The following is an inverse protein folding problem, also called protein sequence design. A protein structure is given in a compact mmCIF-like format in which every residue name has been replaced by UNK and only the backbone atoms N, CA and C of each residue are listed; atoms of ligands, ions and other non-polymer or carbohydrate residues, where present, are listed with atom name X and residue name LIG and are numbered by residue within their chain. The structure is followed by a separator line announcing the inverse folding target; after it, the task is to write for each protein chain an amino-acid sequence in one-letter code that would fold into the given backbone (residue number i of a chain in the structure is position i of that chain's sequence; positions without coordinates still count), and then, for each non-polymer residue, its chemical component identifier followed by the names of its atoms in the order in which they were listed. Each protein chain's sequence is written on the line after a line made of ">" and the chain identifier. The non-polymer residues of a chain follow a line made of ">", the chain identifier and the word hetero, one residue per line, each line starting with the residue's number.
data_IF_995285609184
#
_entry.id   IF_995285609184
#
_cell.length_a   1.000
_cell.length_b   1.000
_cell.length_c   1.000
_cell.angle_alpha   90.00
_cell.angle_beta   90.00
_cell.angle_gamma   90.00
#
_symmetry.space_group_name_H-M   'P 1'
#
loop_
_entity.id
_entity.type
_entity.pdbx_description
1 polymer ?
#
# COMPACT_ATOMS: atom_id res chain seq x y z
N UNK A 1 -47.88 -27.00 5.32
CA UNK A 1 -47.30 -25.71 6.04
C UNK A 1 -45.35 -25.99 5.89
N UNK A 2 -45.09 -25.29 5.08
CA UNK A 2 -44.62 -23.96 4.53
C UNK A 2 -43.61 -23.44 5.37
N UNK A 3 -42.61 -23.89 4.83
CA UNK A 3 -41.74 -23.35 3.17
C UNK A 3 -41.27 -21.88 3.52
N UNK A 4 -40.09 -22.34 3.30
CA UNK A 4 -39.50 -20.94 2.73
C UNK A 4 -37.43 -21.32 2.86
N UNK A 5 -36.74 -21.38 1.67
CA UNK A 5 -35.43 -21.04 1.25
C UNK A 5 -35.27 -20.00 1.12
N UNK A 6 -33.97 -19.00 1.24
CA UNK A 6 -33.57 -17.61 1.09
C UNK A 6 -32.41 -17.74 0.43
N UNK A 7 -32.50 -17.72 -0.72
CA UNK A 7 -31.59 -17.43 -2.38
C UNK A 7 -30.58 -16.64 -1.98
N UNK A 8 -29.14 -16.21 -2.28
CA UNK A 8 -28.47 -15.04 -2.68
C UNK A 8 -28.44 -15.21 -4.25
N UNK A 9 -28.98 -13.64 -4.40
CA UNK A 9 -28.85 -13.13 -5.96
C UNK A 9 -27.31 -12.43 -6.04
N UNK A 10 -26.20 -12.49 -6.34
CA UNK A 10 -25.66 -11.63 -6.94
C UNK A 10 -26.17 -10.29 -7.81
N UNK A 11 -26.41 -9.47 -7.21
CA UNK A 11 -25.90 -8.26 -7.93
C UNK A 11 -24.81 -7.38 -8.70
N UNK A 12 -25.61 -7.96 -9.78
CA UNK A 12 -24.65 -7.32 -11.28
C UNK A 12 -24.77 -5.79 -11.51
N UNK A 13 -24.12 -5.22 -11.40
CA UNK A 13 -24.24 -3.57 -12.18
C UNK A 13 -24.16 -3.48 -13.29
N UNK A 14 -25.35 -3.24 -13.57
CA UNK A 14 -25.75 -3.18 -15.53
C UNK A 14 -26.57 -1.63 -15.66
N UNK A 15 -25.66 -0.92 -16.32
CA UNK A 15 -26.26 0.10 -17.37
C UNK A 15 -27.14 -0.12 -18.39
N UNK A 16 -28.42 0.28 -18.42
CA UNK A 16 -29.48 -0.27 -19.21
C UNK A 16 -29.71 0.96 -20.25
N UNK A 17 -29.77 0.54 -21.42
CA UNK A 17 -30.48 1.74 -22.38
C UNK A 17 -30.24 0.74 -23.75
N UNK A 18 -31.41 0.60 -24.64
CA UNK A 18 -31.88 0.04 -25.51
C UNK A 18 -30.92 0.39 -27.48
N UNK A 19 -30.91 -0.78 -27.98
CA UNK A 19 -30.79 -0.88 -29.37
C UNK A 19 -31.39 0.05 -29.95
N UNK A 20 -30.50 -0.03 -31.59
CA UNK A 20 -30.91 -0.19 -33.24
C UNK A 20 -29.92 -0.20 -34.14
N UNK A 21 -29.75 -1.02 -34.85
CA UNK A 21 -28.83 -1.51 -36.28
C UNK A 21 -28.28 -0.85 -37.17
N UNK A 22 -27.11 -0.85 -37.40
CA UNK A 22 -26.95 -1.55 -38.63
C UNK A 22 -26.85 -0.71 -39.72
N UNK A 23 -25.60 -0.34 -40.81
CA UNK A 23 -24.60 -2.01 -41.23
C UNK A 23 -23.46 -1.09 -42.21
N UNK A 24 -22.54 -1.40 -42.24
CA UNK A 24 -21.66 -1.35 -43.51
C UNK A 24 -20.74 -0.16 -44.18
N UNK A 25 -19.82 0.17 -43.93
CA UNK A 25 -18.61 -0.43 -44.91
C UNK A 25 -17.20 -0.07 -45.33
N UNK A 26 -16.20 0.02 -44.93
CA UNK A 26 -15.18 0.26 -45.73
C UNK A 26 -13.94 1.34 -45.66
N UNK A 27 -12.87 1.26 -45.38
CA UNK A 27 -11.63 1.55 -46.17
C UNK A 27 -10.81 2.82 -45.06
N UNK A 28 -9.87 2.74 -45.09
CA UNK A 28 -8.63 2.52 -45.16
C UNK A 28 -7.52 3.71 -46.20
N UNK A 29 -6.52 4.07 -45.92
CA UNK A 29 -4.97 3.84 -44.88
C UNK A 29 -3.97 4.74 -44.69
N UNK A 30 -3.53 4.17 -43.70
CA UNK A 30 -1.91 4.56 -43.77
C UNK A 30 -0.97 5.40 -44.51
N UNK A 31 0.15 6.07 -43.61
CA UNK A 31 1.13 6.66 -44.01
C UNK A 31 1.65 7.16 -43.09
N UNK A 32 2.97 6.15 -42.60
CA UNK A 32 3.46 6.30 -41.63
C UNK A 32 5.08 6.78 -42.50
N UNK A 33 6.16 7.54 -41.52
CA UNK A 33 8.00 6.97 -41.41
C UNK A 33 8.22 7.92 -40.78
N UNK A 34 9.13 8.10 -40.28
CA UNK A 34 10.61 7.85 -39.43
C UNK A 34 11.00 8.84 -38.73
N UNK A 35 12.06 9.81 -37.81
CA UNK A 35 13.06 9.00 -36.89
C UNK A 35 14.79 9.52 -37.32
N UNK A 36 14.97 10.38 -36.31
CA UNK A 36 15.95 10.48 -35.45
C UNK A 36 16.70 10.58 -34.55
N UNK A 37 17.55 10.17 -34.28
CA UNK A 37 18.08 9.55 -32.86
C UNK A 37 19.40 9.94 -32.09
N UNK A 38 19.76 10.73 -31.18
CA UNK A 38 20.94 10.67 -30.00
C UNK A 38 21.82 11.44 -30.25
N UNK A 39 22.04 12.31 -29.38
CA UNK A 39 22.97 11.85 -28.01
C UNK A 39 23.02 12.60 -26.93
N UNK A 40 23.65 11.59 -25.51
CA UNK A 40 23.39 12.60 -24.62
C UNK A 40 25.18 13.06 -24.40
N UNK A 41 24.92 14.30 -23.00
CA UNK A 41 26.36 14.18 -21.83
C UNK A 41 25.63 14.97 -20.86
N UNK A 42 26.17 14.53 -19.46
CA UNK A 42 26.13 15.18 -18.41
C UNK A 42 27.96 15.26 -18.26
N UNK A 43 28.15 16.18 -16.78
CA UNK A 43 28.69 15.86 -15.74
C UNK A 43 28.35 17.27 -14.47
N UNK A 44 28.03 16.79 -13.54
CA UNK A 44 28.73 17.24 -12.18
C UNK A 44 28.12 18.08 -11.01
N UNK A 45 27.78 17.55 -10.24
CA UNK A 45 27.72 17.93 -8.94
C UNK A 45 27.43 19.68 -8.25
N UNK A 46 26.88 20.31 -7.06
CA UNK A 46 27.35 20.71 -5.75
C UNK A 46 26.33 20.33 -4.52
N UNK A 47 26.71 20.00 -3.14
CA UNK A 47 25.79 19.94 -2.22
C UNK A 47 25.10 20.80 -1.77
N UNK A 48 24.03 20.95 -1.28
CA UNK A 48 23.65 21.83 -0.52
C UNK A 48 22.25 20.74 0.91
N UNK A 49 23.15 21.03 1.96
CA UNK A 49 22.34 20.18 3.35
C UNK A 49 21.85 21.49 3.89
N UNK A 50 20.56 20.88 4.13
CA UNK A 50 19.28 21.57 5.24
C UNK A 50 18.58 20.92 5.63
N UNK A 51 18.94 20.27 6.88
CA UNK A 51 17.77 20.32 8.11
C UNK A 51 16.42 20.09 7.80
N UNK A 52 15.93 18.57 8.14
CA UNK A 52 14.91 17.84 7.75
C UNK A 52 14.33 18.02 9.34
N UNK A 53 13.36 19.14 9.62
CA UNK A 53 12.75 18.87 10.88
C UNK A 53 11.12 17.95 10.68
N UNK A 54 10.81 17.49 11.05
CA UNK A 54 9.91 16.80 11.34
C UNK A 54 8.10 17.00 11.06
N UNK A 55 8.22 17.80 10.16
CA UNK A 55 6.93 18.82 9.70
C UNK A 55 5.83 17.56 9.91
N UNK A 56 4.64 17.58 10.73
CA UNK A 56 3.25 17.22 11.12
C UNK A 56 2.52 16.82 9.62
N UNK A 57 2.52 15.41 9.10
CA UNK A 57 2.00 15.15 7.60
C UNK A 57 0.67 15.96 7.60
N UNK A 58 0.58 16.72 6.01
CA UNK A 58 -1.11 17.44 5.96
C UNK A 58 -2.04 16.41 5.79
N UNK A 59 -2.92 16.91 5.78
CA UNK A 59 -4.74 16.30 6.18
C UNK A 59 -4.38 15.32 4.65
N UNK A 60 -5.19 14.11 4.68
CA UNK A 60 -5.84 13.69 3.75
C UNK A 60 -6.74 14.79 3.02
N UNK A 61 -6.08 15.02 1.97
CA UNK A 61 -6.61 15.68 0.80
C UNK A 61 -6.53 15.09 -0.84
N UNK A 62 -6.44 14.27 -1.35
CA UNK A 62 -5.94 13.42 -2.07
C UNK A 62 -6.40 11.58 -2.07
N UNK A 63 -7.90 11.06 -2.86
CA UNK A 63 -7.68 11.43 -3.79
C UNK A 63 -9.14 11.30 -4.43
N UNK A 64 -9.82 12.32 -4.73
CA UNK A 64 -11.02 12.47 -5.05
C UNK A 64 -11.12 14.15 -5.95
N UNK A 65 -9.81 14.45 -5.95
CA UNK A 65 -9.84 15.52 -6.94
C UNK A 65 -8.09 15.42 -8.40
N UNK A 66 -9.06 14.39 -9.27
CA UNK A 66 -8.30 14.62 -10.59
C UNK A 66 -9.93 14.67 -11.13
N UNK A 67 -9.57 15.50 -12.05
CA UNK A 67 -10.83 16.32 -12.67
C UNK A 67 -10.73 17.85 -12.25
N UNK A 68 -9.65 18.68 -12.35
CA UNK A 68 -9.79 20.04 -12.96
C UNK A 68 -10.08 20.08 -13.91
N UNK A 69 -11.74 20.87 -13.95
CA UNK A 69 -12.61 20.84 -14.88
C UNK A 69 -12.26 20.96 -16.02
N UNK A 70 -12.17 19.89 -17.12
CA UNK A 70 -12.29 19.65 -18.26
C UNK A 70 -13.53 20.35 -19.03
N UNK A 71 -13.87 21.50 -18.92
CA UNK A 71 -15.27 21.73 -19.77
C UNK A 71 -16.60 21.78 -18.97
N UNK A 72 -17.57 22.14 -19.64
CA UNK A 72 -19.00 21.36 -19.82
C UNK A 72 -19.31 20.14 -19.34
N UNK A 73 -18.36 19.27 -19.45
CA UNK A 73 -19.01 18.21 -19.66
C UNK A 73 -19.76 17.57 -18.09
N UNK A 74 -20.74 16.54 -18.09
CA UNK A 74 -21.53 16.25 -17.01
C UNK A 74 -20.81 14.88 -16.41
N UNK A 75 -20.09 14.94 -15.81
CA UNK A 75 -19.26 13.84 -14.65
C UNK A 75 -20.63 13.26 -14.07
N UNK A 76 -20.11 11.58 -14.53
CA UNK A 76 -20.64 10.53 -13.72
C UNK A 76 -20.54 10.54 -12.41
N UNK A 77 -21.37 10.59 -11.46
CA UNK A 77 -21.13 10.44 -9.89
C UNK A 77 -21.05 8.75 -9.50
N UNK A 78 -20.11 8.79 -9.14
CA UNK A 78 -19.83 7.56 -8.15
C UNK A 78 -20.79 6.97 -7.06
N UNK A 79 -21.40 5.78 -7.04
CA UNK A 79 -22.11 5.34 -5.79
C UNK A 79 -21.25 5.56 -4.79
N UNK A 80 -22.08 6.25 -3.49
CA UNK A 80 -22.14 7.09 -2.25
C UNK A 80 -21.21 5.67 -1.52
N UNK A 81 -22.14 4.38 -1.63
CA UNK A 81 -21.51 3.76 -0.75
C UNK A 81 -20.15 2.98 -1.30
N UNK A 82 -19.68 3.21 -2.30
CA UNK A 82 -17.90 2.81 -3.24
C UNK A 82 -17.39 3.58 -2.79
N UNK A 83 -17.87 4.89 -2.32
CA UNK A 83 -17.04 6.15 -1.73
C UNK A 83 -16.56 5.96 -0.43
N UNK A 84 -17.45 5.31 0.73
CA UNK A 84 -17.30 4.94 1.86
C UNK A 84 -16.87 3.75 1.68
N UNK A 85 -16.66 2.68 0.87
CA UNK A 85 -15.69 1.71 1.85
C UNK A 85 -14.17 2.18 0.98
N UNK A 86 -14.10 2.61 -0.01
CA UNK A 86 -12.36 3.39 -0.14
C UNK A 86 -12.17 4.05 0.81
N UNK A 87 -13.39 4.89 1.36
CA UNK A 87 -12.75 5.75 2.75
C UNK A 87 -12.36 4.96 4.11
N UNK A 88 -13.09 3.69 4.42
CA UNK A 88 -13.36 2.82 5.41
C UNK A 88 -11.97 1.93 5.19
N UNK A 89 -11.19 1.56 3.99
CA UNK A 89 -10.04 0.80 3.25
C UNK A 89 -8.60 2.13 4.05
N UNK A 90 -8.53 3.47 3.19
CA UNK A 90 -7.91 4.43 3.57
C UNK A 90 -7.84 4.53 5.02
N UNK A 91 -8.71 4.19 6.00
CA UNK A 91 -8.73 4.59 7.64
C UNK A 91 -8.08 3.83 8.36
N UNK A 92 -8.42 2.06 7.29
CA UNK A 92 -7.59 1.00 7.72
C UNK A 92 -6.23 0.83 7.62
N UNK A 93 -5.99 1.51 6.79
CA UNK A 93 -4.34 1.77 6.13
C UNK A 93 -3.98 2.89 7.06
N UNK A 94 -4.24 3.64 7.91
CA UNK A 94 -3.49 4.77 8.43
C UNK A 94 -3.58 4.16 9.74
N UNK A 95 -4.64 3.38 10.51
CA UNK A 95 -4.50 2.75 11.59
C UNK A 95 -3.19 1.00 11.20
N UNK A 96 -2.87 1.09 10.26
CA UNK A 96 -2.33 -0.16 10.11
C UNK A 96 -0.66 0.63 10.07
N UNK A 97 -0.60 1.67 9.48
CA UNK A 97 0.66 2.34 9.48
C UNK A 97 1.29 2.68 10.28
N UNK A 98 0.44 4.00 11.58
CA UNK A 98 0.79 3.88 12.99
C UNK A 98 1.12 2.82 13.65
N UNK A 99 0.32 1.64 13.53
CA UNK A 99 0.37 0.22 14.18
C UNK A 99 2.20 -0.28 13.90
N UNK A 100 2.34 -0.47 12.49
CA UNK A 100 3.30 -1.06 12.32
C UNK A 100 4.78 0.10 13.07
N UNK A 101 4.26 1.12 12.74
CA UNK A 101 5.47 2.54 13.50
C UNK A 101 5.70 1.62 14.96
N UNK A 102 4.84 1.66 15.60
CA UNK A 102 4.85 1.48 17.15
C UNK A 102 5.58 -0.12 17.52
N UNK A 103 4.60 -1.11 16.78
CA UNK A 103 5.57 -2.23 16.74
C UNK A 103 7.10 -2.22 16.46
N UNK A 104 7.15 -1.61 15.04
CA UNK A 104 9.12 -1.40 15.03
C UNK A 104 9.44 -0.81 15.78
N UNK A 105 9.29 0.46 16.64
CA UNK A 105 9.40 1.16 17.54
C UNK A 105 10.14 0.25 19.23
N UNK A 106 9.16 -0.89 19.16
CA UNK A 106 9.40 -1.34 20.51
C UNK A 106 10.62 -2.27 19.84
N UNK A 107 10.78 -2.83 18.62
CA UNK A 107 11.67 -3.86 18.41
C UNK A 107 12.43 -3.58 18.32
N UNK A 108 12.73 -2.40 17.66
CA UNK A 108 13.79 -1.45 17.39
C UNK A 108 14.20 -0.24 17.98
N UNK A 109 14.88 0.46 19.14
CA UNK A 109 14.78 1.11 20.14
C UNK A 109 15.72 2.57 18.93
N UNK A 110 16.72 1.63 18.33
CA UNK A 110 17.19 2.84 17.50
C UNK A 110 17.41 3.22 16.24
N UNK A 111 17.04 4.70 16.24
CA UNK A 111 16.15 5.29 15.13
C UNK A 111 17.45 5.10 13.63
N UNK A 112 18.31 5.01 13.95
CA UNK A 112 18.89 4.66 12.59
C UNK A 112 18.61 3.51 11.97
N UNK A 113 18.84 2.67 12.69
CA UNK A 113 18.11 1.27 11.81
C UNK A 113 16.97 1.04 11.24
N UNK A 114 16.18 1.69 12.48
CA UNK A 114 14.32 2.36 12.02
C UNK A 114 14.73 2.89 10.04
N UNK A 115 15.43 3.94 10.27
CA UNK A 115 15.37 4.80 9.28
C UNK A 115 15.99 3.92 7.84
N UNK A 116 16.81 2.71 7.66
CA UNK A 116 17.11 1.84 6.68
C UNK A 116 15.30 0.52 6.52
N UNK A 117 14.85 0.94 7.01
CA UNK A 117 13.78 -0.49 7.58
C UNK A 117 14.00 -1.41 7.58
N UNK A 118 14.97 -1.89 8.96
CA UNK A 118 15.62 -3.09 9.31
C UNK A 118 15.15 -2.84 10.58
N UNK A 119 14.82 -3.92 11.48
CA UNK A 119 14.31 -4.14 12.62
C UNK A 119 15.67 -5.33 13.29
N UNK A 120 16.30 -5.75 13.13
CA UNK A 120 17.76 -6.43 13.17
C UNK A 120 18.82 -5.64 13.58
N UNK A 121 19.27 -5.69 14.82
CA UNK A 121 20.63 -4.61 14.62
C UNK A 121 21.36 -5.43 14.12
N UNK A 122 22.58 -4.52 13.37
CA UNK A 122 23.66 -5.48 13.00
C UNK A 122 24.50 -6.70 13.60
N UNK A 123 25.36 -7.44 13.39
CA UNK A 123 26.10 -8.01 13.96
C UNK A 123 26.53 -7.74 15.02
N UNK A 124 27.23 -7.64 16.18
CA UNK A 124 27.91 -7.20 17.36
C UNK A 124 27.25 -5.69 17.41
N UNK A 125 26.40 -5.39 16.96
CA UNK A 125 25.99 -3.63 17.42
C UNK A 125 24.92 -4.08 18.40
N UNK A 126 23.86 -4.72 18.71
CA UNK A 126 22.97 -5.27 19.72
C UNK A 126 23.88 -4.37 21.34
N UNK A 127 23.10 -3.74 21.85
CA UNK A 127 23.41 -3.19 23.37
C UNK A 127 23.86 -4.34 24.20
N UNK A 128 22.93 -5.41 24.42
CA UNK A 128 23.47 -6.54 24.79
C UNK A 128 24.70 -7.26 24.75
N UNK A 129 25.03 -7.29 23.11
CA UNK A 129 26.00 -7.88 22.93
C UNK A 129 27.47 -6.76 23.46
N UNK A 130 27.24 -6.05 23.04
CA UNK A 130 28.00 -4.80 23.62
C UNK A 130 28.37 -4.86 25.31
N UNK A 131 27.41 -5.32 25.90
CA UNK A 131 27.49 -4.87 27.55
C UNK A 131 28.19 -6.37 27.66
N UNK A 132 27.73 -7.56 27.09
CA UNK A 132 28.41 -8.66 27.26
C UNK A 132 30.05 -8.46 26.94
N UNK A 133 30.57 -8.04 26.20
CA UNK A 133 31.70 -7.98 25.80
C UNK A 133 32.38 -6.69 26.53
N UNK A 134 32.02 -6.13 27.32
CA UNK A 134 32.10 -4.77 28.24
C UNK A 134 32.54 -6.06 29.71
N UNK A 135 31.37 -6.65 29.73
CA UNK A 135 31.85 -7.81 30.69
C UNK A 135 32.71 -8.47 31.15
N UNK A 136 32.99 -8.91 29.76
CA UNK A 136 34.21 -10.12 29.41
C UNK A 136 35.41 -9.34 29.86
N UNK A 137 35.39 -8.02 29.55
CA UNK A 137 36.81 -6.80 29.74
C UNK A 137 36.86 -7.33 31.63
N UNK A 138 36.37 -6.67 31.92
CA UNK A 138 35.76 -6.54 33.45
C UNK A 138 36.42 -7.78 33.93
N UNK A 139 35.36 -8.63 33.74
CA UNK A 139 35.97 -10.27 34.37
C UNK A 139 37.54 -10.33 34.03
N UNK A 140 38.42 -10.33 33.12
CA UNK A 140 39.64 -10.25 32.99
C UNK A 140 40.33 -9.42 34.38
N UNK A 141 40.32 -8.26 33.60
CA UNK A 141 40.65 -7.40 34.66
C UNK A 141 40.20 -7.32 36.64
N UNK A 142 39.45 -7.87 36.86
CA UNK A 142 39.01 -8.56 38.13
C UNK A 142 39.68 -9.99 38.85
N UNK A 143 40.18 -10.55 37.57
CA UNK A 143 40.37 -11.94 38.10
C UNK A 143 41.21 -12.55 39.06
N UNK A 144 41.70 -11.45 39.60
CA UNK A 144 42.66 -11.70 41.15
C UNK A 144 41.69 -11.69 42.40
N UNK A 145 40.35 -11.15 42.11
CA UNK A 145 39.48 -10.96 43.21
C UNK A 145 38.19 -11.48 43.31
N UNK A 146 37.79 -12.70 44.19
CA UNK A 146 37.23 -13.97 43.76
C UNK A 146 35.91 -13.22 44.26
N UNK A 147 35.58 -12.57 44.54
CA UNK A 147 34.30 -11.88 45.42
C UNK A 147 33.60 -11.03 43.92
N UNK A 148 34.15 -9.82 43.34
CA UNK A 148 33.93 -9.19 42.38
C UNK A 148 34.03 -9.59 41.27
N UNK A 149 35.06 -11.13 40.66
CA UNK A 149 34.96 -12.27 39.40
C UNK A 149 33.65 -12.76 39.59
N UNK A 150 33.55 -13.10 41.07
CA UNK A 150 31.57 -14.49 40.67
C UNK A 150 30.53 -13.35 40.34
N UNK A 151 30.80 -12.10 40.86
CA UNK A 151 29.81 -11.16 40.18
C UNK A 151 29.76 -10.35 38.93
N UNK A 152 30.75 -10.68 38.65
CA UNK A 152 30.92 -10.23 36.90
C UNK A 152 30.78 -11.45 36.01
N UNK A 153 30.99 -12.65 36.62
CA UNK A 153 30.56 -13.98 35.70
C UNK A 153 29.02 -14.23 36.13
N UNK A 154 28.47 -13.76 36.71
CA UNK A 154 26.95 -13.38 36.88
C UNK A 154 26.51 -12.74 35.89
N UNK A 155 26.90 -11.48 35.84
CA UNK A 155 26.66 -10.54 35.22
C UNK A 155 26.70 -10.55 33.64
N UNK A 156 27.64 -11.42 33.24
CA UNK A 156 28.03 -11.59 32.34
C UNK A 156 27.20 -12.61 31.58
N UNK A 157 26.56 -13.71 32.19
CA UNK A 157 26.22 -14.81 31.70
C UNK A 157 24.33 -14.11 31.58
N UNK A 158 24.16 -13.22 32.54
CA UNK A 158 22.89 -12.49 32.23
C UNK A 158 22.86 -11.34 31.14
N UNK A 159 23.47 -11.04 30.69
CA UNK A 159 24.09 -9.82 29.48
C UNK A 159 24.13 -10.73 27.96
N UNK A 160 25.10 -11.73 28.06
CA UNK A 160 24.80 -12.99 26.82
C UNK A 160 23.86 -13.56 26.84
N UNK A 161 23.00 -13.95 27.93
CA UNK A 161 21.21 -14.66 27.56
C UNK A 161 20.23 -13.30 27.29
N UNK A 162 20.54 -11.85 27.72
CA UNK A 162 19.87 -11.18 27.18
C UNK A 162 20.03 -10.80 25.63
N UNK A 163 21.18 -10.75 25.32
CA UNK A 163 21.65 -10.40 24.01
C UNK A 163 21.16 -11.64 23.01
N UNK A 164 21.14 -13.41 23.38
CA UNK A 164 20.04 -13.89 22.11
C UNK A 164 18.70 -14.03 22.67
N UNK A 165 18.12 -13.61 23.52
CA UNK A 165 17.00 -13.24 23.81
C UNK A 165 16.18 -11.95 22.55
N UNK A 166 17.39 -11.18 22.88
CA UNK A 166 16.68 -9.77 22.37
C UNK A 166 16.82 -9.95 20.80
N UNK A 167 17.84 -10.78 20.18
CA UNK A 167 17.85 -10.83 18.91
C UNK A 167 16.73 -12.31 18.38
N UNK A 168 16.22 -13.07 19.18
CA UNK A 168 14.90 -13.81 18.77
C UNK A 168 13.83 -13.19 18.82
N UNK A 169 13.62 -11.66 19.40
CA UNK A 169 12.41 -10.69 19.70
C UNK A 169 12.82 -10.13 18.57
N UNK A 170 13.72 -9.42 17.99
CA UNK A 170 13.63 -8.74 16.58
C UNK A 170 13.40 -9.83 15.35
N UNK A 171 14.15 -10.99 15.25
CA UNK A 171 13.62 -11.87 14.06
C UNK A 171 12.36 -11.91 14.07
N UNK A 172 11.85 -12.69 15.56
CA UNK A 172 9.93 -13.19 15.23
C UNK A 172 9.37 -11.96 14.90
N UNK A 173 9.95 -10.39 14.99
CA UNK A 173 9.01 -9.29 15.23
C UNK A 173 8.75 -8.75 13.56
N UNK A 174 9.90 -8.67 13.46
CA UNK A 174 9.85 -8.80 12.22
C UNK A 174 9.46 -10.02 10.83
N UNK A 175 8.90 -11.27 11.74
CA UNK A 175 7.88 -12.14 10.78
C UNK A 175 6.64 -11.72 11.43
N UNK A 176 6.31 -11.48 12.75
CA UNK A 176 5.05 -11.06 13.21
C UNK A 176 4.51 -10.17 12.45
N UNK A 177 4.90 -9.08 12.12
CA UNK A 177 4.15 -7.31 11.25
C UNK A 177 4.70 -7.45 9.69
N UNK A 178 5.54 -8.85 9.30
CA UNK A 178 5.91 -8.64 7.89
C UNK A 178 4.65 -8.73 7.29
N UNK A 179 4.04 -8.95 7.65
CA UNK A 179 2.38 -8.92 6.29
C UNK A 179 1.60 -7.56 6.37
N UNK A 180 1.23 -7.37 7.61
CA UNK A 180 1.29 -5.77 8.06
C UNK A 180 1.82 -4.55 6.96
N UNK A 181 3.21 -4.91 7.27
CA UNK A 181 4.39 -4.15 6.85
C UNK A 181 4.25 -3.98 5.21
N UNK A 182 3.79 -5.09 4.43
CA UNK A 182 3.51 -5.42 3.14
C UNK A 182 2.14 -4.53 2.48
N UNK A 183 1.08 -4.54 3.54
CA UNK A 183 0.38 -3.80 3.43
C UNK A 183 -0.06 -2.55 3.00
N UNK A 184 0.91 -2.19 4.33
CA UNK A 184 1.20 -0.89 4.10
C UNK A 184 2.08 -0.37 3.43
N UNK A 185 3.36 -0.61 2.93
CA UNK A 185 4.25 -0.50 1.74
C UNK A 185 4.06 -0.62 0.31
N UNK A 186 2.82 -1.67 0.38
CA UNK A 186 2.91 -2.23 -1.44
C UNK A 186 1.29 -2.30 -1.66
N UNK A 187 0.46 -3.28 -0.80
CA UNK A 187 -0.77 -3.56 -1.41
C UNK A 187 -1.96 -2.14 -1.36
N UNK A 188 -1.44 -0.97 -0.25
CA UNK A 188 -2.26 0.27 -0.20
C UNK A 188 -1.96 1.02 -1.50
N UNK A 189 -0.77 0.77 -1.35
CA UNK A 189 -0.15 1.93 -3.12
C UNK A 189 -0.90 1.51 -4.49
N UNK A 190 -0.53 -0.21 -4.78
CA UNK A 190 -1.56 -0.90 -5.72
C UNK A 190 -3.27 0.09 -5.51
N UNK A 191 -3.90 -0.61 -4.65
CA UNK A 191 -5.07 0.19 -4.60
C UNK A 191 -5.12 1.46 -4.80
N UNK A 192 -4.22 2.43 -4.14
CA UNK A 192 -4.38 4.04 -4.22
C UNK A 192 -4.28 3.89 -5.91
N UNK A 193 -3.43 3.53 -6.68
CA UNK A 193 -3.17 3.47 -8.07
C UNK A 193 -4.34 2.85 -9.08
N UNK A 194 -4.88 1.82 -8.78
CA UNK A 194 -6.01 1.27 -9.27
C UNK A 194 -7.04 1.99 -8.68
N UNK A 195 -7.45 3.03 -7.74
CA UNK A 195 -8.47 4.41 -7.96
C UNK A 195 -8.55 5.41 -8.86
N UNK A 196 -6.74 5.84 -8.40
CA UNK A 196 -7.12 6.52 -9.99
C UNK A 196 -6.31 6.66 -11.12
N UNK A 197 -6.71 4.81 -11.44
CA UNK A 197 -6.99 4.46 -12.82
C UNK A 197 -8.27 4.17 -13.33
N UNK A 198 -9.11 4.13 -11.98
CA UNK A 198 -10.62 4.69 -11.92
C UNK A 198 -10.85 5.52 -12.58
N UNK A 199 -10.25 6.61 -11.65
CA UNK A 199 -11.08 8.50 -12.07
C UNK A 199 -10.32 8.99 -13.64
N UNK A 200 -9.65 7.85 -14.22
CA UNK A 200 -9.15 8.48 -15.46
C UNK A 200 -9.96 7.93 -16.52
N UNK A 201 -10.35 6.63 -16.34
CA UNK A 201 -11.44 5.85 -16.71
C UNK A 201 -12.95 6.31 -16.52
N UNK A 202 -13.52 7.21 -15.78
CA UNK A 202 -14.40 7.73 -15.73
C UNK A 202 -14.55 9.27 -16.64
N UNK A 203 -13.31 9.56 -16.27
CA UNK A 203 -12.91 11.20 -17.15
C UNK A 203 -12.80 10.61 -18.95
N UNK A 204 -12.54 9.61 -19.16
CA UNK A 204 -12.58 9.39 -20.71
C UNK A 204 -13.78 9.02 -20.81
N UNK A 205 -14.76 8.00 -20.19
CA UNK A 205 -16.00 7.69 -20.92
C UNK A 205 -17.33 8.23 -20.71
N UNK A 206 -16.89 9.65 -19.48
CA UNK A 206 -17.67 10.75 -19.31
C UNK A 206 -17.76 11.99 -21.23
N UNK A 207 -16.18 11.93 -21.78
CA UNK A 207 -16.09 12.50 -22.44
C UNK A 207 -16.54 11.86 -23.59
N UNK A 208 -16.36 10.76 -23.91
CA UNK A 208 -17.09 9.66 -24.90
C UNK A 208 -18.42 9.80 -24.97
N UNK A 209 -19.51 9.54 -23.39
CA UNK A 209 -20.63 10.25 -23.47
C UNK A 209 -21.15 11.65 -24.23
N UNK A 210 -20.11 12.63 -23.86
CA UNK A 210 -20.00 13.78 -24.32
C UNK A 210 -20.18 14.11 -25.97
N UNK A 211 -19.03 13.50 -26.47
CA UNK A 211 -19.09 13.60 -27.81
C UNK A 211 -20.34 12.83 -28.75
N UNK A 212 -20.64 11.62 -28.06
CA UNK A 212 -21.90 10.70 -28.66
C UNK A 212 -23.05 11.86 -28.53
N UNK A 213 -23.63 12.59 -27.48
CA UNK A 213 -24.51 13.86 -27.50
C UNK A 213 -24.13 14.97 -28.47
N UNK A 214 -23.25 15.17 -28.86
CA UNK A 214 -22.89 16.48 -29.96
C UNK A 214 -23.00 15.81 -30.79
N UNK A 215 -22.66 15.14 -31.56
CA UNK A 215 -23.14 13.95 -32.85
C UNK A 215 -24.66 14.63 -33.50
N UNK A 216 -24.25 14.55 -34.72
CA UNK A 216 -26.05 15.00 -35.51
C UNK A 216 -26.23 13.99 -36.41
N UNK A 217 -24.92 13.23 -37.26
CA UNK A 217 -25.22 12.24 -37.90
C UNK A 217 -25.62 11.06 -37.25
N UNK A 218 -26.46 9.83 -38.17
CA UNK A 218 -26.68 8.44 -37.52
C UNK A 218 -25.28 8.07 -37.37
N UNK A 219 -24.60 7.89 -38.96
CA UNK A 219 -23.39 7.15 -39.00
C UNK A 219 -22.25 7.22 -37.68
N UNK A 220 -22.41 8.66 -37.29
CA UNK A 220 -21.46 9.23 -36.72
C UNK A 220 -21.15 8.52 -35.14
N UNK A 221 -23.13 8.70 -34.80
CA UNK A 221 -23.82 7.88 -33.36
C UNK A 221 -23.29 6.84 -33.25
N UNK A 222 -23.27 5.84 -34.54
CA UNK A 222 -22.73 4.26 -34.46
C UNK A 222 -21.50 4.50 -33.94
N UNK A 223 -20.50 5.10 -34.37
CA UNK A 223 -19.25 5.11 -34.36
C UNK A 223 -19.08 5.65 -32.77
N UNK A 224 -19.01 6.42 -32.39
CA UNK A 224 -18.89 7.19 -31.29
C UNK A 224 -19.60 6.14 -30.12
N UNK A 225 -21.03 5.67 -30.35
CA UNK A 225 -21.93 4.70 -29.68
C UNK A 225 -20.33 3.71 -28.94
N UNK A 226 -19.84 2.98 -30.69
CA UNK A 226 -19.21 2.05 -29.97
C UNK A 226 -17.81 1.95 -29.21
N UNK A 227 -17.46 3.56 -29.29
CA UNK A 227 -16.36 4.20 -28.60
C UNK A 227 -16.96 4.02 -27.27
N UNK A 228 -17.85 4.62 -27.01
CA UNK A 228 -18.27 4.80 -25.52
C UNK A 228 -18.76 3.45 -24.45
N UNK A 229 -19.39 2.82 -25.03
CA UNK A 229 -19.13 0.94 -24.43
C UNK A 229 -18.03 0.42 -24.75
N UNK A 230 -17.25 0.63 -25.46
CA UNK A 230 -15.35 0.55 -24.87
C UNK A 230 -15.47 1.28 -23.53
N UNK A 231 -15.51 2.01 -23.71
CA UNK A 231 -15.02 3.19 -22.17
C UNK A 231 -16.01 2.97 -20.85
N UNK A 232 -17.16 2.28 -21.15
CA UNK A 232 -17.84 1.97 -19.78
C UNK A 232 -17.35 0.44 -19.60
N UNK A 233 -17.12 -0.18 -20.46
CA UNK A 233 -16.74 -1.63 -20.22
C UNK A 233 -15.50 -1.74 -19.79
N UNK A 234 -14.37 -0.72 -19.81
CA UNK A 234 -12.90 0.01 -18.92
C UNK A 234 -12.96 0.55 -17.82
N UNK A 235 -14.23 1.37 -17.80
CA UNK A 235 -14.37 1.70 -16.45
C UNK A 235 -15.16 0.56 -15.23
N UNK A 236 -16.09 -0.48 -15.77
CA UNK A 236 -16.62 -1.08 -15.47
C UNK A 236 -15.68 -1.99 -14.65
N UNK A 237 -14.47 -2.72 -15.56
CA UNK A 237 -13.16 -3.55 -15.62
C UNK A 237 -12.19 -2.75 -14.26
N UNK A 238 -12.23 -1.53 -14.34
CA UNK A 238 -11.69 -0.73 -13.51
C UNK A 238 -11.98 -0.76 -11.94
N UNK A 239 -13.30 -0.82 -11.92
CA UNK A 239 -14.47 -0.40 -11.05
C UNK A 239 -14.03 -2.07 -9.65
N UNK A 240 -14.16 -3.14 -10.55
CA UNK A 240 -14.23 -4.32 -9.93
C UNK A 240 -13.14 -4.47 -9.54
N UNK A 241 -11.79 -3.77 -10.28
CA UNK A 241 -10.22 -4.55 -9.21
C UNK A 241 -10.45 -3.46 -7.94
N UNK A 242 -10.81 -2.08 -8.08
CA UNK A 242 -11.03 -1.63 -6.86
C UNK A 242 -11.80 -2.14 -5.68
N UNK A 243 -12.58 -2.70 -6.27
CA UNK A 243 -13.96 -3.29 -5.56
C UNK A 243 -13.49 -4.77 -4.54
N UNK A 244 -12.40 -5.46 -5.63
CA UNK A 244 -11.62 -7.05 -5.02
C UNK A 244 -10.70 -6.21 -3.43
N UNK A 245 -9.99 -5.30 -3.50
CA UNK A 245 -9.34 -4.92 -2.57
C UNK A 245 -9.91 -4.58 -1.27
N UNK A 246 -11.21 -4.04 -1.33
CA UNK A 246 -12.49 -3.47 -0.90
C UNK A 246 -12.68 -5.05 0.33
N UNK A 247 -13.36 -5.63 -1.05
CA UNK A 247 -14.03 -6.83 -0.31
C UNK A 247 -13.16 -7.83 0.05
N UNK A 248 -11.51 -8.10 0.31
CA UNK A 248 -10.57 -8.87 1.21
C UNK A 248 -10.31 -7.98 2.29
N UNK A 249 -10.49 -6.75 2.03
CA UNK A 249 -9.46 -6.09 3.70
C UNK A 249 -10.16 -6.78 4.70
N UNK A 250 -11.67 -7.25 5.28
CA UNK A 250 -12.14 -7.74 6.23
C UNK A 250 -11.09 -9.33 6.62
N UNK A 251 -11.05 -9.99 5.63
CA UNK A 251 -9.99 -11.34 5.54
C UNK A 251 -8.74 -10.75 6.18
N UNK A 252 -7.87 -9.49 5.35
CA UNK A 252 -6.55 -9.09 5.59
C UNK A 252 -7.00 -8.38 6.97
N UNK A 253 -7.50 -7.95 7.75
CA UNK A 253 -7.68 -7.12 8.96
C UNK A 253 -7.78 -8.94 10.03
N UNK A 254 -8.01 -9.49 9.61
CA UNK A 254 -8.39 -10.88 10.62
C UNK A 254 -6.92 -11.14 10.32
N UNK A 255 -6.43 -11.38 9.38
CA UNK A 255 -4.87 -12.15 9.19
C UNK A 255 -3.91 -11.22 9.91
N UNK A 256 -3.86 -10.10 9.95
CA UNK A 256 -3.22 -9.42 10.45
C UNK A 256 -2.74 -9.02 11.60
N UNK A 257 -4.29 -9.54 12.33
CA UNK A 257 -4.50 -9.47 13.85
C UNK A 257 -3.35 -10.15 14.58
N UNK A 258 -4.25 -11.46 13.77
CA UNK A 258 -3.54 -13.41 14.01
C UNK A 258 -2.12 -12.93 14.16
N UNK A 259 -1.84 -12.80 12.94
CA UNK A 259 -0.16 -12.67 12.98
C UNK A 259 0.57 -11.91 14.10
N UNK A 260 -0.19 -10.78 14.53
CA UNK A 260 0.88 -9.87 15.46
C UNK A 260 0.28 -10.77 16.66
N UNK A 261 -0.92 -10.98 16.79
CA UNK A 261 -1.17 -11.50 18.17
C UNK A 261 -0.44 -12.87 17.84
N UNK A 262 -0.38 -14.10 17.35
CA UNK A 262 -0.29 -15.52 17.53
C UNK A 262 1.13 -15.46 17.72
N UNK A 263 1.71 -14.55 16.45
CA UNK A 263 3.28 -14.85 16.66
C UNK A 263 3.73 -13.75 17.16
N UNK A 264 3.32 -12.66 17.64
CA UNK A 264 3.42 -11.62 18.43
C UNK A 264 2.91 -12.15 20.01
N UNK A 265 2.17 -12.51 21.18
CA UNK A 265 2.53 -12.89 22.38
C UNK A 265 3.30 -13.62 22.72
N UNK A 266 3.73 -14.33 22.28
CA UNK A 266 5.00 -15.72 22.81
C UNK A 266 6.37 -14.82 23.01
N UNK A 267 6.04 -13.07 22.80
CA UNK A 267 6.90 -12.57 23.38
C UNK A 267 7.22 -11.65 24.52
N UNK A 268 5.82 -11.67 25.34
CA UNK A 268 6.18 -10.97 26.57
C UNK A 268 5.65 -12.08 27.86
N UNK A 269 5.57 -13.24 27.70
CA UNK A 269 5.21 -14.06 28.32
C UNK A 269 6.77 -14.98 29.00
N UNK A 270 7.70 -14.37 29.14
CA UNK A 270 9.31 -14.43 29.80
C UNK A 270 8.95 -13.25 30.82
#
# INVERSE_FOLDING_TARGET
>A
MDGSTSDKSKKKVTATTTATNSADAVGGSDGEVQVEHFPADTPASSDLSTTTTRKKKKKSNLILRVGEKVGIIEQTRIAPEFIQDIEKYIKYYDVADDLVGSLEGVLQKNPRILATSRIEASEKQDPYEEATRACRLLLELYSHEPKTHKLWTIFHGCFRHLAKLHREIQLNGRRAIRKLRRFVSKDHLQMLEEQRKLMISRDIMDSARHDVRQTKTSEEVEHFGKLYEGCVHDFDCQAAKVEAYILVLPNNRIWHIREVHEKGIFWFNF
#
